data_IF_109291987343
#
_entry.id   IF_109291987343
#
_cell.length_a   1.000
_cell.length_b   1.000
_cell.length_c   1.000
_cell.angle_alpha   90.00
_cell.angle_beta   90.00
_cell.angle_gamma   90.00
#
_symmetry.space_group_name_H-M   'P 1'
#
loop_
_entity.id
_entity.type
_entity.pdbx_description
1 polymer ?
#
# COMPACT_ATOMS: atom_id res chain seq x y z
N UNK A 1 15.51 38.52 4.76
CA UNK A 1 16.26 37.34 4.00
C UNK A 1 15.04 35.83 4.74
N UNK A 2 13.86 35.85 4.26
CA UNK A 2 12.92 35.36 4.98
C UNK A 2 13.76 33.45 5.10
N UNK A 3 14.03 33.02 6.38
CA UNK A 3 13.75 31.54 6.27
C UNK A 3 12.16 30.92 6.00
N UNK A 4 12.60 30.45 4.68
CA UNK A 4 11.73 29.48 4.16
C UNK A 4 11.72 28.30 4.85
N UNK A 5 10.26 28.56 5.73
CA UNK A 5 9.79 27.42 6.27
C UNK A 5 10.05 26.18 5.77
N UNK A 6 10.90 25.19 6.43
CA UNK A 6 11.08 23.56 6.03
C UNK A 6 9.58 22.98 5.83
N UNK A 7 9.36 22.44 4.74
CA UNK A 7 8.07 22.01 4.85
C UNK A 7 8.13 20.74 4.48
N UNK A 8 8.19 19.79 5.87
CA UNK A 8 7.91 18.44 5.62
C UNK A 8 6.72 17.74 4.23
N UNK A 9 7.08 16.30 4.08
CA UNK A 9 5.79 16.04 3.33
C UNK A 9 6.78 15.12 2.77
N UNK A 10 6.58 14.75 1.26
CA UNK A 10 6.60 13.54 0.35
C UNK A 10 7.67 13.93 -0.48
N UNK A 11 8.69 13.34 -0.77
CA UNK A 11 9.14 13.30 -2.83
C UNK A 11 8.60 11.81 -3.24
N UNK A 12 8.29 11.62 -4.55
CA UNK A 12 7.93 10.57 -4.83
C UNK A 12 8.43 10.75 -6.33
N UNK A 13 8.91 9.02 -6.58
CA UNK A 13 9.05 8.72 -8.25
C UNK A 13 7.38 8.32 -8.74
N UNK A 14 7.13 8.44 -10.10
CA UNK A 14 5.60 7.97 -10.27
C UNK A 14 6.81 7.84 -11.65
N UNK A 15 5.99 6.27 -12.18
CA UNK A 15 6.13 5.85 -13.94
C UNK A 15 4.98 5.89 -14.31
N UNK A 16 5.04 5.65 -15.73
CA UNK A 16 4.22 5.27 -17.12
C UNK A 16 4.32 3.99 -17.86
N UNK A 17 3.45 2.76 -18.19
CA UNK A 17 3.51 2.63 -18.83
C UNK A 17 3.57 2.57 -20.37
N UNK A 18 3.28 4.00 -20.68
CA UNK A 18 2.88 4.84 -21.82
C UNK A 18 4.09 5.60 -22.43
N UNK A 19 5.37 5.76 -21.33
CA UNK A 19 6.41 6.18 -21.49
C UNK A 19 7.53 5.60 -20.70
N UNK A 20 8.65 5.78 -21.03
CA UNK A 20 9.89 5.43 -20.87
C UNK A 20 10.47 6.22 -19.70
N UNK A 21 9.97 7.47 -19.60
CA UNK A 21 10.32 8.85 -18.53
C UNK A 21 10.36 8.17 -17.15
N UNK A 22 10.61 8.58 -16.38
CA UNK A 22 10.12 8.65 -14.83
C UNK A 22 9.95 10.04 -14.08
N UNK A 23 8.96 10.61 -13.56
CA UNK A 23 9.03 11.60 -13.20
C UNK A 23 9.00 11.98 -11.51
N UNK A 24 10.33 12.88 -11.15
CA UNK A 24 10.57 12.83 -9.74
C UNK A 24 9.88 13.96 -9.08
N UNK A 25 9.13 14.13 -8.39
CA UNK A 25 8.61 15.72 -7.78
C UNK A 25 8.56 15.12 -6.43
N UNK A 26 7.82 15.99 -5.54
CA UNK A 26 7.44 16.53 -4.49
C UNK A 26 5.75 16.54 -4.61
N UNK A 27 5.30 16.53 -2.76
CA UNK A 27 4.07 17.07 -2.62
C UNK A 27 3.94 17.66 -0.86
N UNK A 28 3.58 18.60 -0.40
CA UNK A 28 3.32 18.64 0.87
C UNK A 28 2.07 18.57 1.78
N UNK A 29 1.49 17.66 0.03
CA UNK A 29 -0.01 17.53 0.90
C UNK A 29 -0.26 15.85 0.89
N UNK A 30 -1.52 15.18 -0.15
CA UNK A 30 -1.28 13.88 -0.69
C UNK A 30 -1.06 13.61 -1.21
N UNK A 31 -0.20 12.35 -1.75
CA UNK A 31 1.05 11.99 -2.82
C UNK A 31 -0.73 11.17 -3.75
N UNK A 32 -1.63 10.49 -2.86
CA UNK A 32 -2.63 10.24 -4.05
C UNK A 32 -3.10 11.44 -4.77
N UNK A 33 -3.63 12.53 -4.17
CA UNK A 33 -3.96 13.64 -4.80
C UNK A 33 -3.26 14.38 -5.71
N UNK A 34 -2.09 14.20 -5.67
CA UNK A 34 -0.95 14.81 -6.66
C UNK A 34 -1.05 13.85 -7.73
N UNK A 35 -0.86 12.63 -7.51
CA UNK A 35 -0.58 12.03 -8.82
C UNK A 35 -2.12 11.92 -9.44
N UNK A 36 -2.98 12.17 -9.10
CA UNK A 36 -4.48 12.50 -9.71
C UNK A 36 -4.09 14.01 -10.46
N UNK A 37 -3.91 15.16 -9.84
CA UNK A 37 -3.50 16.25 -10.47
C UNK A 37 -2.72 16.26 -11.82
N UNK A 38 -1.49 15.21 -11.15
CA UNK A 38 -0.84 14.89 -12.74
C UNK A 38 -1.37 14.57 -13.87
N UNK A 39 -2.03 13.11 -13.40
CA UNK A 39 -2.76 12.83 -14.68
C UNK A 39 -3.56 13.59 -15.25
N UNK A 40 -4.32 14.74 -14.63
CA UNK A 40 -5.49 15.95 -15.63
C UNK A 40 -4.52 16.81 -15.71
N UNK A 41 -2.97 16.93 -15.64
CA UNK A 41 -2.59 17.88 -16.20
C UNK A 41 -2.28 17.80 -17.81
N UNK A 42 -2.31 19.25 -18.01
CA UNK A 42 -1.82 19.48 -19.90
C UNK A 42 -0.23 18.71 -20.03
N UNK A 43 1.11 18.84 -19.13
CA UNK A 43 2.09 18.47 -19.58
C UNK A 43 2.35 16.88 -19.62
N UNK A 44 1.69 16.50 -17.62
CA UNK A 44 2.09 15.29 -17.57
C UNK A 44 1.17 13.87 -18.36
N UNK A 45 -0.17 14.48 -18.55
CA UNK A 45 -1.34 13.58 -19.03
C UNK A 45 -0.70 12.76 -19.52
N UNK A 46 -0.40 13.75 -21.07
CA UNK A 46 -0.63 12.83 -22.02
C UNK A 46 0.38 11.67 -22.22
N UNK A 47 1.42 11.83 -21.43
CA UNK A 47 2.45 10.72 -21.34
C UNK A 47 1.78 9.35 -19.83
N UNK A 48 1.05 9.77 -19.37
CA UNK A 48 0.39 9.08 -18.46
C UNK A 48 -0.69 7.56 -18.77
N UNK A 49 -1.25 7.15 -18.01
CA UNK A 49 -1.51 7.27 -16.95
C UNK A 49 -0.06 7.05 -16.06
N UNK A 50 -0.42 8.03 -14.82
CA UNK A 50 1.34 7.92 -13.87
C UNK A 50 0.77 7.42 -12.77
N UNK A 51 1.83 6.13 -12.48
CA UNK A 51 1.50 5.72 -11.18
C UNK A 51 2.78 5.91 -10.64
N UNK A 52 2.22 5.47 -8.97
CA UNK A 52 3.25 5.58 -7.90
C UNK A 52 4.11 4.11 -8.20
N UNK A 53 5.63 5.19 -8.09
CA UNK A 53 6.78 4.06 -8.28
C UNK A 53 7.47 3.73 -6.66
N UNK A 54 8.16 4.84 -6.22
CA UNK A 54 8.22 5.05 -4.67
C UNK A 54 7.79 6.57 -4.45
N UNK A 55 7.64 6.89 -2.97
CA UNK A 55 7.45 7.44 -2.18
C UNK A 55 8.07 7.62 -0.78
N UNK A 56 8.86 8.83 -0.42
CA UNK A 56 9.33 8.81 0.98
C UNK A 56 9.22 9.60 1.61
N UNK A 57 8.61 9.85 2.85
CA UNK A 57 7.81 11.23 3.52
C UNK A 57 9.59 11.86 4.67
N UNK A 58 9.37 13.18 3.71
CA UNK A 58 10.91 13.95 4.41
C UNK A 58 10.61 15.28 5.22
N UNK A 59 11.55 15.33 5.99
CA UNK A 59 11.89 16.57 6.99
C UNK A 59 11.54 18.05 5.92
N UNK A 60 12.71 17.93 4.86
CA UNK A 60 12.42 18.96 4.09
C UNK A 60 12.48 18.62 2.53
N UNK A 61 11.05 18.81 2.03
CA UNK A 61 10.76 18.12 0.64
C UNK A 61 11.36 18.83 -0.49
N UNK A 62 11.72 20.34 -0.48
CA UNK A 62 12.05 20.70 -1.05
C UNK A 62 13.74 20.80 -1.51
N UNK A 63 14.40 20.83 -0.18
CA UNK A 63 15.71 20.59 -0.34
C UNK A 63 16.11 18.69 -0.39
N UNK A 64 15.58 17.85 -0.27
CA UNK A 64 15.33 17.02 -0.79
C UNK A 64 15.17 16.49 -2.73
N UNK A 65 14.06 16.90 -3.00
CA UNK A 65 13.59 17.15 -4.35
C UNK A 65 15.08 17.58 -5.05
N UNK A 66 15.64 19.10 -4.37
CA UNK A 66 16.06 19.87 -5.45
C UNK A 66 17.85 18.69 -5.35
N UNK A 67 18.13 17.82 -4.31
CA UNK A 67 19.49 17.21 -4.21
C UNK A 67 18.90 15.79 -5.23
N UNK A 68 18.16 15.35 -5.32
CA UNK A 68 17.83 14.46 -6.59
C UNK A 68 17.75 14.81 -7.82
N UNK A 69 17.30 15.53 -8.21
CA UNK A 69 17.06 16.74 -9.47
C UNK A 69 18.49 16.83 -9.57
N UNK A 70 19.04 17.16 -8.73
CA UNK A 70 20.94 17.49 -9.41
C UNK A 70 21.72 16.15 -9.24
N UNK A 71 21.05 15.30 -8.57
CA UNK A 71 22.01 13.83 -9.05
C UNK A 71 21.70 13.27 -10.28
N UNK A 72 20.47 13.91 -10.38
CA UNK A 72 19.89 13.38 -11.94
C UNK A 72 19.83 13.73 -12.85
N UNK A 73 20.63 15.45 -13.01
CA UNK A 73 20.34 16.00 -13.45
C UNK A 73 20.95 15.61 -15.70
N UNK A 74 21.89 14.34 -15.49
CA UNK A 74 22.11 14.30 -16.47
C UNK A 74 21.56 13.19 -17.48
N UNK A 75 20.40 13.21 -17.00
CA UNK A 75 19.38 12.36 -16.98
C UNK A 75 18.43 12.93 -17.80
N UNK A 76 17.96 14.34 -17.64
CA UNK A 76 16.71 15.27 -17.40
C UNK A 76 16.23 15.15 -18.84
N UNK A 77 15.14 15.14 -18.64
CA UNK A 77 14.68 15.30 -20.23
C UNK A 77 14.13 16.50 -20.41
N UNK A 78 14.62 17.47 -21.52
CA UNK A 78 13.93 18.59 -21.47
C UNK A 78 12.64 18.69 -22.99
N UNK A 79 12.61 18.05 -23.73
CA UNK A 79 11.52 18.27 -24.71
C UNK A 79 10.32 18.40 -24.33
N UNK A 80 9.52 18.01 -22.98
CA UNK A 80 8.59 18.17 -22.88
C UNK A 80 8.17 19.67 -22.29
N UNK A 81 7.70 20.62 -22.93
CA UNK A 81 7.50 21.99 -22.48
C UNK A 81 7.22 22.41 -20.87
N UNK A 82 7.90 23.32 -20.30
CA UNK A 82 7.10 23.30 -18.85
C UNK A 82 7.16 22.11 -17.77
N UNK A 83 8.20 21.00 -17.96
CA UNK A 83 8.10 19.60 -17.36
C UNK A 83 9.57 19.69 -17.24
N UNK A 84 10.16 20.05 -16.13
CA UNK A 84 11.63 19.44 -15.47
C UNK A 84 11.93 19.28 -14.47
N UNK A 85 10.99 17.69 -14.44
CA UNK A 85 10.89 16.68 -13.48
C UNK A 85 10.83 15.55 -13.59
N UNK A 86 11.13 15.09 -15.39
CA UNK A 86 10.95 13.64 -15.84
C UNK A 86 13.00 13.79 -16.35
N UNK A 87 13.08 12.50 -16.26
CA UNK A 87 13.76 11.76 -16.23
C UNK A 87 14.45 10.76 -16.95
N UNK A 88 15.30 10.52 -18.33
CA UNK A 88 15.11 9.18 -18.57
C UNK A 88 16.08 7.96 -18.39
N UNK A 89 15.61 7.67 -16.52
CA UNK A 89 16.48 6.45 -16.29
C UNK A 89 15.43 5.44 -15.75
N UNK A 90 15.43 4.35 -15.63
CA UNK A 90 14.97 2.55 -15.02
C UNK A 90 14.04 2.87 -13.72
N UNK A 91 13.02 2.67 -13.60
CA UNK A 91 12.31 2.64 -12.42
C UNK A 91 13.23 2.38 -10.97
N UNK A 92 14.36 1.38 -11.49
CA UNK A 92 15.09 0.44 -10.66
C UNK A 92 16.27 2.10 -10.25
N UNK A 93 16.93 2.97 -11.25
CA UNK A 93 17.72 3.78 -10.85
C UNK A 93 16.75 5.19 -9.99
N UNK A 94 15.90 5.41 -10.21
CA UNK A 94 14.60 5.80 -9.28
C UNK A 94 14.10 5.77 -8.04
N UNK A 95 14.75 4.56 -7.91
CA UNK A 95 13.84 3.45 -6.27
C UNK A 95 15.26 3.88 -5.74
N UNK A 96 16.60 3.59 -6.21
CA UNK A 96 18.38 3.81 -5.54
C UNK A 96 17.82 4.97 -5.95
N UNK A 97 18.05 6.17 -6.01
CA UNK A 97 17.84 7.03 -5.63
C UNK A 97 16.93 8.13 -4.74
N UNK A 98 16.17 7.28 -4.81
CA UNK A 98 14.94 7.89 -3.54
C UNK A 98 15.34 6.74 -2.15
N UNK A 99 16.20 5.68 -2.24
CA UNK A 99 16.92 5.10 -0.95
C UNK A 99 18.02 4.95 -0.49
N UNK A 100 18.76 6.30 -1.72
CA UNK A 100 20.18 7.32 -0.97
C UNK A 100 19.81 8.28 -0.38
N UNK A 101 18.37 8.88 0.29
CA UNK A 101 17.68 9.61 1.46
C UNK A 101 18.61 9.30 2.63
N UNK A 102 19.24 9.93 3.16
CA UNK A 102 19.62 9.94 4.46
C UNK A 102 18.48 9.73 5.21
N UNK A 103 18.45 8.32 6.65
CA UNK A 103 17.29 8.09 7.54
C UNK A 103 17.40 9.32 8.51
N UNK A 104 18.25 10.12 8.66
CA UNK A 104 18.11 11.34 9.56
C UNK A 104 17.28 12.38 8.66
N UNK A 105 16.57 12.62 7.37
CA UNK A 105 15.56 13.42 6.74
C UNK A 105 14.04 12.70 7.26
N UNK A 106 14.35 11.58 6.90
CA UNK A 106 12.89 10.62 7.26
C UNK A 106 12.32 10.74 8.39
N UNK A 107 10.86 11.00 8.10
CA UNK A 107 10.01 11.59 8.91
C UNK A 107 10.03 10.33 10.35
N UNK A 108 9.63 9.16 9.53
CA UNK A 108 9.12 7.85 10.14
C UNK A 108 10.24 6.39 9.58
N UNK A 109 11.02 6.76 9.62
CA UNK A 109 11.42 5.38 8.87
C UNK A 109 11.57 4.25 9.70
N UNK A 110 11.02 4.13 10.90
CA UNK A 110 10.65 2.82 12.29
C UNK A 110 9.79 2.03 11.63
N UNK A 111 8.99 2.19 10.89
CA UNK A 111 7.88 1.21 10.71
C UNK A 111 8.29 0.38 9.43
N UNK A 112 8.85 1.25 8.60
CA UNK A 112 9.56 0.18 7.76
C UNK A 112 10.63 -0.45 7.66
N UNK A 113 11.84 0.01 8.34
CA UNK A 113 12.48 -0.45 9.03
C UNK A 113 12.48 -1.93 10.04
N UNK A 114 11.36 -1.81 10.63
CA UNK A 114 10.12 -3.11 11.18
C UNK A 114 9.57 -3.88 10.32
N UNK A 115 9.27 -3.54 8.87
CA UNK A 115 8.44 -4.16 8.37
C UNK A 115 9.66 -5.10 7.82
N UNK A 116 10.61 -4.70 7.30
CA UNK A 116 11.69 -5.01 6.43
C UNK A 116 12.73 -6.19 7.34
N UNK A 117 12.25 -6.19 8.84
CA UNK A 117 13.04 -6.67 9.27
C UNK A 117 12.18 -8.68 10.07
N UNK A 118 10.62 -8.28 9.39
CA UNK A 118 10.04 -9.34 9.40
C UNK A 118 9.58 -9.69 8.47
N UNK A 119 10.33 -10.96 7.66
CA UNK A 119 9.94 -11.74 6.45
C UNK A 119 8.71 -12.47 6.50
N UNK A 120 8.31 -12.68 7.50
CA UNK A 120 6.69 -13.57 7.20
C UNK A 120 5.76 -13.04 7.26
N UNK A 121 5.43 -11.78 7.98
CA UNK A 121 4.66 -10.40 7.87
C UNK A 121 5.03 -9.70 6.19
N UNK A 122 6.00 -9.75 5.90
CA UNK A 122 5.59 -9.22 4.55
C UNK A 122 4.90 -10.04 3.47
N UNK A 123 5.49 -11.46 3.78
CA UNK A 123 4.87 -12.42 2.80
C UNK A 123 3.65 -12.67 3.26
N UNK A 124 2.97 -12.74 4.54
CA UNK A 124 1.65 -12.25 4.66
C UNK A 124 0.97 -11.30 3.37
N UNK A 125 1.09 -9.83 4.02
CA UNK A 125 0.68 -8.70 3.39
C UNK A 125 1.06 -8.85 1.65
N UNK A 126 1.89 -9.12 0.95
CA UNK A 126 1.65 -9.44 -0.48
C UNK A 126 0.75 -10.37 -0.72
N UNK A 127 0.72 -11.49 0.10
CA UNK A 127 -0.30 -12.48 -0.20
C UNK A 127 -1.66 -11.73 0.52
N UNK A 128 -1.72 -11.11 1.47
CA UNK A 128 -3.00 -10.06 1.46
C UNK A 128 -3.83 -8.96 0.35
N UNK A 129 -2.95 -8.38 0.00
CA UNK A 129 -2.54 -7.48 -1.03
C UNK A 129 -3.41 -7.82 -2.74
N UNK A 130 -2.32 -8.92 -2.95
CA UNK A 130 -2.23 -9.65 -4.12
C UNK A 130 -3.97 -10.64 -4.23
N UNK A 131 -4.23 -11.13 -3.50
CA UNK A 131 -5.86 -11.69 -3.64
C UNK A 131 -6.41 -10.98 -2.59
N UNK A 132 -6.67 -9.76 -2.52
CA UNK A 132 -7.77 -8.65 -2.59
C UNK A 132 -8.06 -8.37 -3.40
N UNK A 133 -7.26 -7.87 -4.50
CA UNK A 133 -7.24 -7.08 -5.95
C UNK A 133 -6.93 -5.91 -5.62
N UNK A 134 -6.81 -5.61 -4.30
CA UNK A 134 -6.53 -4.27 -3.65
C UNK A 134 -5.18 -3.18 -4.64
N UNK A 135 -4.10 -4.02 -4.70
CA UNK A 135 -3.31 -3.49 -5.70
C UNK A 135 -3.69 -3.07 -7.56
N UNK A 136 -4.79 -3.83 -7.54
CA UNK A 136 -5.67 -2.54 -8.78
C UNK A 136 -5.92 -1.07 -8.49
N UNK A 137 -6.26 -0.68 -7.51
CA UNK A 137 -6.28 0.65 -7.09
C UNK A 137 -5.77 1.42 -6.70
N UNK A 138 -4.72 1.35 -6.77
CA UNK A 138 -3.71 2.54 -6.34
C UNK A 138 -3.87 3.81 -6.64
N UNK A 139 -4.53 4.14 -7.54
CA UNK A 139 -4.72 5.42 -7.77
C UNK A 139 -6.06 6.01 -7.00
N UNK A 140 -7.01 5.00 -6.36
CA UNK A 140 -7.68 5.50 -5.62
C UNK A 140 -7.29 5.15 -3.73
N UNK A 141 -6.15 4.98 -4.03
CA UNK A 141 -5.14 5.32 -2.14
C UNK A 141 -6.09 6.05 -1.78
N UNK A 142 -6.11 6.64 -0.51
CA UNK A 142 -7.19 7.07 0.74
C UNK A 142 -8.44 6.64 0.66
N UNK A 143 -8.55 6.25 -0.52
CA UNK A 143 -10.06 5.52 -0.56
C UNK A 143 -10.38 4.08 0.54
N UNK A 144 -9.24 3.52 -0.12
CA UNK A 144 -8.72 2.67 1.00
C UNK A 144 -7.52 3.19 1.78
N UNK A 145 -7.22 2.72 3.06
CA UNK A 145 -6.07 2.83 3.50
C UNK A 145 -5.13 1.46 4.19
N UNK A 146 -4.22 1.51 4.24
CA UNK A 146 -2.91 0.74 4.99
C UNK A 146 -2.28 1.80 5.80
N UNK A 147 -2.77 1.43 7.22
CA UNK A 147 -1.80 1.42 8.48
C UNK A 147 -0.95 0.78 8.99
N UNK A 148 0.38 1.00 9.21
CA UNK A 148 1.95 0.23 9.62
C UNK A 148 1.97 0.57 11.12
N UNK A 149 1.75 -0.37 11.86
CA UNK A 149 1.86 -0.28 13.37
C UNK A 149 1.30 1.21 14.30
N UNK A 150 0.13 0.97 13.63
CA UNK A 150 -0.47 2.38 14.02
C UNK A 150 -0.97 2.21 15.81
N UNK A 151 -0.75 2.73 16.61
CA UNK A 151 -1.09 3.30 18.14
C UNK A 151 -2.51 3.23 18.06
N UNK A 152 -2.70 2.31 18.40
CA UNK A 152 -4.32 1.74 19.24
C UNK A 152 -4.09 1.04 20.54
N UNK A 153 -5.29 0.73 21.30
CA UNK A 153 -5.35 0.22 22.48
C UNK A 153 -5.00 -1.39 21.76
N UNK A 154 -4.10 -2.33 22.59
CA UNK A 154 -3.57 -3.27 22.45
C UNK A 154 -2.57 -3.81 21.72
N UNK A 155 -2.50 -2.38 20.81
CA UNK A 155 -1.72 -2.32 19.55
C UNK A 155 -1.85 -3.41 18.38
N UNK A 156 -1.40 -3.00 17.18
CA UNK A 156 -1.47 -3.58 15.85
C UNK A 156 -0.07 -3.80 14.87
N UNK A 157 -0.33 -4.79 14.03
CA UNK A 157 0.71 -4.88 13.32
C UNK A 157 0.51 -3.77 11.80
N UNK A 158 -1.01 -3.99 11.73
CA UNK A 158 -1.70 -2.71 10.83
C UNK A 158 -2.51 -3.02 10.85
N UNK A 159 -3.01 -1.92 10.22
CA UNK A 159 -5.19 -2.05 9.45
C UNK A 159 -5.18 -1.66 8.43
N UNK A 160 -5.35 -2.71 7.59
CA UNK A 160 -6.15 -1.94 6.09
C UNK A 160 -7.81 -1.72 6.25
N UNK A 161 -8.23 -0.77 5.86
CA UNK A 161 -9.70 0.11 6.08
C UNK A 161 -10.28 -0.03 4.28
N UNK A 162 -11.52 0.10 4.15
CA UNK A 162 -12.19 0.37 3.12
C UNK A 162 -12.99 1.41 2.90
N UNK A 163 -12.85 2.53 3.05
CA UNK A 163 -14.18 3.39 3.79
C UNK A 163 -14.19 3.91 4.87
N UNK A 164 -15.19 3.38 5.68
CA UNK A 164 -15.51 3.75 7.16
C UNK A 164 -15.11 2.35 8.07
N UNK A 165 -15.10 1.67 7.47
CA UNK A 165 -14.40 0.50 8.46
C UNK A 165 -13.08 -0.41 7.76
N UNK A 166 -12.71 -0.81 9.11
CA UNK A 166 -11.64 -1.81 8.88
C UNK A 166 -11.89 -3.41 7.92
N UNK A 167 -10.94 -3.51 7.34
CA UNK A 167 -11.64 -4.73 6.23
C UNK A 167 -10.78 -5.56 6.50
N UNK A 168 -9.56 -5.52 7.25
CA UNK A 168 -8.27 -6.47 7.69
C UNK A 168 -7.33 -5.76 8.86
N UNK A 169 -7.05 -6.68 9.87
CA UNK A 169 -6.38 -6.17 10.80
C UNK A 169 -5.40 -7.31 11.52
N UNK A 170 -4.59 -7.23 11.83
CA UNK A 170 -3.62 -8.19 12.98
C UNK A 170 -3.23 -7.69 14.43
N UNK A 171 -2.96 -8.19 15.41
CA UNK A 171 -2.59 -7.43 16.31
C UNK A 171 -1.91 -8.55 17.10
N UNK A 172 -1.00 -8.80 18.23
CA UNK A 172 -0.33 -9.40 19.17
C UNK A 172 -1.60 -9.91 20.06
N UNK A 173 -0.37 -11.30 20.45
CA UNK A 173 -1.36 -12.16 21.57
C UNK A 173 -0.29 -11.91 22.25
N UNK A 174 -0.39 -10.78 23.60
CA UNK A 174 0.64 -10.52 24.36
C UNK A 174 0.89 -12.22 25.30
N UNK A 175 -0.07 -12.83 25.46
CA UNK A 175 0.14 -14.00 26.54
C UNK A 175 1.08 -15.34 25.45
N UNK A 176 0.92 -15.23 24.44
CA UNK A 176 1.19 -16.35 23.49
C UNK A 176 1.85 -16.01 22.88
N UNK A 177 3.02 -15.06 22.68
CA UNK A 177 4.01 -14.69 21.18
C UNK A 177 4.51 -16.81 20.84
N UNK A 178 4.58 -16.68 19.76
CA UNK A 178 4.61 -15.85 18.68
C UNK A 178 3.12 -15.78 17.85
N UNK A 179 2.18 -16.23 18.43
CA UNK A 179 0.79 -15.73 17.90
C UNK A 179 0.28 -14.91 17.54
N UNK A 180 -0.27 -14.42 16.41
CA UNK A 180 -1.33 -13.20 16.26
C UNK A 180 -2.87 -13.71 16.36
N UNK A 181 -3.41 -12.80 16.33
CA UNK A 181 -4.88 -12.37 16.12
C UNK A 181 -5.02 -11.55 15.01
N UNK A 182 -6.08 -12.25 13.83
CA UNK A 182 -5.92 -11.38 12.81
C UNK A 182 -7.61 -11.47 12.62
N UNK A 183 -7.78 -10.61 12.10
CA UNK A 183 -9.25 -10.74 11.31
C UNK A 183 -9.39 -10.09 9.76
N UNK A 184 -10.59 -10.33 9.19
CA UNK A 184 -10.39 -10.22 7.75
C UNK A 184 -12.05 -10.28 7.51
N UNK A 185 -12.39 -8.91 7.19
CA UNK A 185 -14.07 -9.05 6.48
C UNK A 185 -13.93 -9.49 4.97
N UNK A 186 -15.09 -10.23 4.67
CA UNK A 186 -15.19 -11.17 3.43
C UNK A 186 -16.52 -11.24 3.00
N UNK A 187 -17.25 -11.76 1.96
CA UNK A 187 -18.46 -12.19 1.67
C UNK A 187 -18.97 -13.39 2.55
N UNK A 188 -20.45 -13.23 2.77
CA UNK A 188 -20.85 -14.02 3.70
C UNK A 188 -20.53 -16.20 2.63
N UNK A 189 -20.42 -16.13 1.71
CA UNK A 189 -20.08 -16.94 0.84
C UNK A 189 -19.64 -17.88 1.44
N UNK A 190 -18.04 -17.35 2.05
CA UNK A 190 -17.88 -18.30 3.24
C UNK A 190 -18.31 -19.34 4.28
N UNK A 191 -19.58 -19.02 4.69
CA UNK A 191 -20.33 -19.76 5.27
C UNK A 191 -20.60 -21.25 4.72
N UNK A 192 -20.59 -21.34 3.56
CA UNK A 192 -20.66 -22.87 2.74
C UNK A 192 -19.69 -23.49 2.52
N UNK A 193 -18.45 -22.99 2.90
CA UNK A 193 -17.09 -23.55 2.92
C UNK A 193 -16.73 -24.74 3.94
N UNK A 194 -16.88 -25.65 4.32
CA UNK A 194 -16.87 -26.82 5.36
C UNK A 194 -15.35 -26.79 5.35
N UNK A 195 -13.96 -26.86 4.39
CA UNK A 195 -13.22 -27.11 4.71
C UNK A 195 -12.32 -25.65 5.34
N UNK A 196 -12.69 -24.49 5.03
CA UNK A 196 -12.29 -23.43 5.21
C UNK A 196 -12.64 -23.16 6.96
N UNK A 197 -13.98 -23.57 6.81
CA UNK A 197 -14.59 -23.21 8.31
C UNK A 197 -13.92 -24.57 9.67
N UNK A 198 -13.34 -25.43 8.77
CA UNK A 198 -12.56 -26.55 9.40
C UNK A 198 -11.16 -25.42 10.20
N UNK A 199 -10.03 -25.18 9.01
CA UNK A 199 -9.11 -24.68 8.95
C UNK A 199 -9.19 -23.34 10.41
N UNK A 200 -9.99 -22.68 10.30
CA UNK A 200 -10.45 -21.06 11.16
C UNK A 200 -10.75 -21.81 12.50
N UNK A 201 -11.29 -23.36 12.70
CA UNK A 201 -11.57 -23.76 14.12
C UNK A 201 -10.65 -23.84 14.66
N UNK A 202 -9.58 -25.42 14.05
CA UNK A 202 -8.42 -25.51 14.00
C UNK A 202 -7.29 -24.59 14.34
N UNK A 203 -7.41 -23.09 14.34
CA UNK A 203 -6.97 -21.92 14.12
C UNK A 203 -6.92 -21.16 15.54
N UNK A 204 -7.68 -21.96 16.52
CA UNK A 204 -8.70 -20.81 17.61
C UNK A 204 -9.57 -19.53 17.07
N UNK A 205 -9.95 -19.87 15.75
CA UNK A 205 -10.80 -19.12 15.55
C UNK A 205 -12.33 -19.32 14.76
N UNK A 206 -13.25 -18.33 14.42
CA UNK A 206 -14.34 -18.53 13.85
C UNK A 206 -15.15 -17.48 13.14
N UNK A 207 -16.18 -17.87 12.14
CA UNK A 207 -16.80 -17.24 11.09
C UNK A 207 -17.99 -16.27 11.75
N UNK A 208 -17.61 -15.26 12.40
CA UNK A 208 -19.34 -14.23 12.58
C UNK A 208 -19.61 -13.25 11.81
N UNK A 209 -20.65 -13.25 11.49
CA UNK A 209 -21.57 -11.89 10.95
C UNK A 209 -20.51 -10.80 11.28
N UNK A 210 -19.90 -9.83 10.24
CA UNK A 210 -19.80 -8.16 10.40
C UNK A 210 -20.73 -7.58 11.28
N UNK A 211 -19.54 -6.94 12.22
CA UNK A 211 -20.52 -5.86 13.21
C UNK A 211 -20.58 -4.57 12.79
N UNK A 212 -19.14 -4.16 11.73
CA UNK A 212 -19.58 -2.78 11.46
C UNK A 212 -21.11 -2.65 10.65
N UNK A 213 -21.50 -1.44 10.91
CA UNK A 213 -22.86 -1.26 10.50
C UNK A 213 -22.65 -0.48 9.15
N UNK A 214 -21.17 0.05 8.91
CA UNK A 214 -21.10 0.39 7.42
C UNK A 214 -20.62 -1.16 6.49
N UNK A 215 -20.58 -1.99 6.92
CA UNK A 215 -20.28 -3.18 5.49
C UNK A 215 -21.27 -3.17 4.83
N UNK A 216 -21.14 -3.28 3.95
CA UNK A 216 -21.71 -3.43 2.88
C UNK A 216 -22.34 -4.44 2.54
N UNK A 217 -23.69 -5.05 2.58
CA UNK A 217 -24.44 -6.19 1.81
C UNK A 217 -24.33 -6.95 3.27
N UNK A 218 -23.71 -8.66 2.68
CA UNK A 218 -23.40 -9.24 3.29
C UNK A 218 -22.37 -10.05 3.64
N UNK A 219 -21.90 -9.28 4.47
CA UNK A 219 -20.56 -9.33 5.49
C UNK A 219 -20.06 -10.42 6.37
N UNK A 220 -19.20 -11.30 6.17
CA UNK A 220 -18.40 -12.00 7.68
C UNK A 220 -16.99 -11.67 7.87
N UNK A 221 -16.94 -11.70 9.30
CA UNK A 221 -15.81 -11.75 9.88
C UNK A 221 -15.11 -12.99 10.04
N UNK A 222 -14.07 -13.17 9.39
CA UNK A 222 -13.05 -13.74 9.76
C UNK A 222 -12.05 -14.05 11.28
N UNK A 223 -12.44 -14.16 12.08
CA UNK A 223 -11.51 -14.42 13.24
C UNK A 223 -10.40 -15.70 13.39
N UNK A 224 -8.93 -15.64 13.53
CA UNK A 224 -7.63 -16.69 13.88
C UNK A 224 -7.48 -16.62 14.46
N UNK A 225 -6.08 -17.30 15.20
CA UNK A 225 -4.89 -16.93 15.64
C UNK A 225 -4.03 -17.83 14.80
N UNK A 226 -2.82 -17.55 14.87
CA UNK A 226 -1.45 -18.18 14.04
C UNK A 226 -0.24 -17.36 13.84
N UNK A 227 0.65 -17.87 13.52
CA UNK A 227 1.70 -17.05 12.70
C UNK A 227 1.20 -16.52 11.74
N UNK A 228 2.10 -15.62 11.01
CA UNK A 228 1.92 -15.00 10.06
C UNK A 228 2.18 -15.99 8.67
N UNK A 229 3.55 -16.86 8.65
CA UNK A 229 3.07 -17.94 8.02
C UNK A 229 2.11 -18.94 7.68
N UNK A 230 1.64 -19.04 8.55
CA UNK A 230 0.75 -20.21 8.90
C UNK A 230 -0.65 -19.45 8.08
N UNK A 231 -0.66 -17.98 8.60
CA UNK A 231 -1.95 -17.39 7.94
C UNK A 231 -1.91 -17.21 7.01
N UNK A 232 -0.92 -17.59 5.98
CA UNK A 232 -0.85 -17.20 4.63
C UNK A 232 -1.13 -18.56 3.69
N UNK A 233 -1.12 -19.83 4.43
CA UNK A 233 -2.12 -20.90 4.34
C UNK A 233 -3.82 -20.67 3.58
N UNK A 234 -4.22 -19.67 4.58
CA UNK A 234 -5.62 -19.40 4.05
C UNK A 234 -5.81 -18.61 2.64
N UNK A 235 -4.66 -18.25 1.80
CA UNK A 235 -4.87 -17.50 0.91
C UNK A 235 -5.30 -19.21 -0.08
N UNK A 236 -4.51 -20.27 -0.08
CA UNK A 236 -4.91 -21.68 -0.73
C UNK A 236 -6.26 -21.57 -1.05
N UNK A 237 -7.21 -21.72 0.13
CA UNK A 237 -8.57 -21.95 0.02
C UNK A 237 -9.38 -21.05 -1.20
N UNK A 238 -10.24 -21.87 -2.17
CA UNK A 238 -10.07 -21.33 -3.10
C UNK A 238 -11.65 -20.33 -2.65
N UNK A 239 -12.54 -21.13 -2.01
CA UNK A 239 -13.74 -20.13 -1.54
C UNK A 239 -13.74 -19.12 -0.60
N UNK A 240 -12.08 -19.09 0.59
CA UNK A 240 -11.88 -17.87 0.93
C UNK A 240 -11.41 -16.71 0.07
N UNK A 241 -10.67 -17.32 -1.13
CA UNK A 241 -10.49 -15.98 -2.39
C UNK A 241 -11.30 -15.25 -2.90
N UNK A 242 -12.24 -16.10 -2.84
CA UNK A 242 -13.97 -15.36 -3.79
C UNK A 242 -14.28 -14.44 -3.04
N UNK A 243 -14.37 -15.00 -1.77
CA UNK A 243 -14.96 -14.02 -0.62
C UNK A 243 -14.56 -13.22 -0.44
N UNK A 244 -13.04 -12.97 -0.22
CA UNK A 244 -12.26 -11.92 -0.42
C UNK A 244 -12.27 -11.09 -2.05
N UNK A 245 -12.13 -11.26 -2.64
CA UNK A 245 -12.59 -10.49 -3.92
C UNK A 245 -13.68 -10.27 -4.16
N UNK A 246 -14.72 -11.12 -4.01
CA UNK A 246 -16.40 -10.33 -3.64
C UNK A 246 -16.57 -9.41 -2.94
N UNK A 247 -16.31 -9.12 -1.66
CA UNK A 247 -16.68 -8.42 -1.01
C UNK A 247 -15.33 -6.96 -0.94
N UNK A 248 -14.36 -7.12 -1.33
CA UNK A 248 -13.15 -6.18 -1.48
C UNK A 248 -13.39 -5.62 -2.38
N UNK A 249 -13.24 -6.27 -3.62
CA UNK A 249 -13.37 -5.63 -5.18
C UNK A 249 -14.43 -4.81 -5.45
N UNK A 250 -15.89 -5.19 -5.01
CA UNK A 250 -17.23 -4.59 -4.69
C UNK A 250 -16.64 -3.05 -3.98
N UNK A 251 -16.46 -2.98 -2.89
CA UNK A 251 -16.43 -2.31 -2.01
C UNK A 251 -15.33 -0.87 -2.49
N UNK A 252 -14.20 -1.76 -3.39
CA UNK A 252 -13.23 -0.55 -3.63
C UNK A 252 -13.68 -0.02 -5.01
N UNK A 253 -14.50 -1.06 -6.23
CA UNK A 253 -15.12 -0.38 -7.26
C UNK A 253 -16.49 1.01 -6.61
N UNK A 254 -17.07 0.31 -5.79
CA UNK A 254 -17.93 1.57 -5.11
C UNK A 254 -17.35 2.51 -4.58
N UNK A 255 -15.88 2.55 -4.14
CA UNK A 255 -14.91 3.97 -3.77
C UNK A 255 -14.65 4.44 -5.12
N UNK A 256 -14.12 3.82 -6.09
CA UNK A 256 -13.50 4.37 -7.15
C UNK A 256 -15.09 5.80 -8.16
N UNK A 257 -16.74 4.83 -8.16
CA UNK A 257 -17.53 5.57 -8.45
C UNK A 257 -17.87 6.72 -7.47
N UNK A 258 -17.93 6.93 -6.37
CA UNK A 258 -18.28 7.99 -5.04
C UNK A 258 -17.04 8.81 -5.53
N UNK A 259 -15.98 7.98 -5.86
CA UNK A 259 -14.57 9.38 -5.95
C UNK A 259 -14.51 9.82 -4.51
N UNK A 260 -15.03 9.16 -2.82
CA UNK A 260 -15.16 9.49 -1.64
C UNK A 260 -13.65 9.10 -1.08
N UNK A 261 -13.05 9.71 -0.14
CA UNK A 261 -11.96 9.67 0.89
C UNK A 261 -12.40 8.87 1.66
N UNK A 262 -11.72 8.11 2.12
CA UNK A 262 -11.65 7.29 3.86
C UNK A 262 -11.45 8.02 4.86
N UNK A 263 -12.77 7.23 5.82
CA UNK A 263 -12.48 8.48 7.35
C UNK A 263 -11.15 8.11 7.78
N UNK A 264 -10.29 7.53 7.18
CA UNK A 264 -8.84 7.33 7.76
C UNK A 264 -7.78 7.54 7.29
N UNK A 265 -8.27 8.07 5.95
CA UNK A 265 -7.51 9.11 4.93
C UNK A 265 -6.17 9.23 5.55
N UNK A 266 -6.33 10.18 6.84
CA UNK A 266 -5.25 10.79 7.42
C UNK A 266 -3.67 9.58 8.24
N UNK A 267 -4.40 8.56 8.19
CA UNK A 267 -4.01 7.81 8.91
C UNK A 267 -3.22 6.66 8.01
N UNK A 268 -3.00 6.82 6.64
CA UNK A 268 -2.38 6.09 5.72
C UNK A 268 -1.09 6.13 5.55
N UNK A 269 -0.66 5.05 5.20
CA UNK A 269 1.11 4.90 5.53
C UNK A 269 1.52 4.87 3.63
N UNK A 270 1.66 5.69 2.78
CA UNK A 270 2.38 5.79 1.29
C UNK A 270 3.77 5.01 1.43
N UNK A 271 4.82 5.08 2.50
CA UNK A 271 5.80 4.70 2.15
C UNK A 271 5.81 3.06 2.47
N UNK A 272 5.12 2.67 3.49
CA UNK A 272 5.17 1.56 3.50
C UNK A 272 3.99 0.65 2.55
N UNK A 273 2.93 1.40 1.82
CA UNK A 273 2.45 0.28 0.74
C UNK A 273 3.37 0.48 -0.28
N UNK A 274 4.18 1.20 -0.63
CA UNK A 274 5.43 1.71 -1.91
C UNK A 274 6.40 0.37 -1.51
N UNK A 275 6.50 0.12 -0.12
CA UNK A 275 7.68 -0.98 -0.08
C UNK A 275 6.79 -2.47 -0.40
N UNK A 276 5.71 -2.59 0.02
CA UNK A 276 4.69 -3.91 -0.14
C UNK A 276 4.63 -4.14 -1.48
N UNK A 277 4.27 -2.77 -2.29
CA UNK A 277 4.32 -3.14 -3.88
C UNK A 277 5.67 -3.16 -4.46
N UNK A 278 7.10 -2.56 -3.65
CA UNK A 278 8.31 -2.98 -4.42
C UNK A 278 8.76 -4.50 -4.27
N UNK A 279 8.63 -4.93 -3.45
CA UNK A 279 8.43 -6.74 -2.80
C UNK A 279 7.52 -7.35 -4.14
N UNK A 280 6.39 -6.92 -4.59
CA UNK A 280 5.10 -7.61 -4.97
C UNK A 280 6.11 -7.71 -6.59
N UNK A 281 6.66 -6.77 -7.07
CA UNK A 281 7.16 -6.69 -8.19
C UNK A 281 8.24 -6.99 -8.44
N UNK A 282 9.17 -7.42 -7.20
CA UNK A 282 10.30 -8.26 -7.20
C UNK A 282 10.33 -9.84 -7.66
N UNK A 283 9.22 -10.36 -6.65
CA UNK A 283 8.53 -11.57 -6.53
C UNK A 283 7.97 -11.93 -7.96
N UNK A 284 7.25 -11.25 -8.90
CA UNK A 284 6.34 -11.82 -10.03
C UNK A 284 7.71 -11.91 -11.23
N UNK A 285 8.89 -10.58 -10.70
CA UNK A 285 10.25 -10.70 -12.18
C UNK A 285 11.17 -11.84 -11.63
N UNK A 286 11.08 -12.60 -10.40
CA UNK A 286 11.93 -13.39 -10.30
C UNK A 286 10.56 -15.04 -10.71
N UNK A 287 10.06 -15.05 -10.32
CA UNK A 287 8.88 -16.23 -10.99
C UNK A 287 9.15 -15.99 -12.53
N UNK A 288 9.31 -15.02 -13.55
CA UNK A 288 9.55 -15.10 -14.65
C UNK A 288 10.69 -15.20 -15.10
N UNK A 289 11.67 -14.72 -14.64
CA UNK A 289 12.67 -15.77 -15.04
C UNK A 289 13.10 -16.89 -14.87
N UNK A 290 12.41 -17.56 -14.13
CA UNK A 290 12.47 -19.02 -13.87
C UNK A 290 11.70 -19.97 -14.74
N UNK A 291 10.40 -19.36 -15.17
CA UNK A 291 9.92 -19.64 -16.34
C UNK A 291 10.09 -19.87 -18.15
N UNK A 292 11.32 -18.93 -18.13
CA UNK A 292 12.14 -18.73 -19.13
C UNK A 292 13.21 -18.91 -19.26
#
# INVERSE_FOLDING_TARGET
>A
MGEGFVKSGWVYALYSNQSPLIKIGLTTTSPAKRIREINCSKNYGPLGPWLQLDVRQVKDTRGIEKTLHRQLNHYAHKDVPTASELFEISPNQAREALLQIPASELLAPLPITNLNLEPDFVAYLIALFRNSGIENFRDIQESWTFSLFPKTDGGRFFTLNIDKHEVAFSRPIASEPPLVHHEIVVDHMVLKDRDLKNWVRENGGLIKKTQYKSSWGNASTLVFQSTFDQARTLFQFPGFRRALIAYWYEALLRMQDRGTRSFFAKNHNYDAVSEIFRHMSEAHSFRARLEN
#
